data_IF_870624090943
#
_entry.id   IF_870624090943
#
_cell.length_a   1.000
_cell.length_b   1.000
_cell.length_c   1.000
_cell.angle_alpha   90.00
_cell.angle_beta   90.00
_cell.angle_gamma   90.00
#
_symmetry.space_group_name_H-M   'P 1'
#
loop_
_entity.id
_entity.type
_entity.pdbx_description
1 polymer ?
#
# COMPACT_ATOMS: atom_id res chain seq x y z
N UNK A 1 11.98 10.41 -36.98
CA UNK A 1 11.28 10.61 -35.62
C UNK A 1 11.08 9.39 -34.66
N UNK A 2 11.70 8.73 -33.92
CA UNK A 2 11.44 7.28 -32.91
C UNK A 2 10.85 7.69 -32.20
N UNK A 3 9.35 7.31 -31.89
CA UNK A 3 8.87 7.27 -30.65
C UNK A 3 9.27 6.57 -29.39
N UNK A 4 9.74 7.52 -28.58
CA UNK A 4 10.57 6.47 -27.29
C UNK A 4 9.26 6.53 -26.74
N UNK A 5 8.31 5.37 -26.85
CA UNK A 5 7.29 4.96 -25.83
C UNK A 5 7.99 4.06 -24.22
N UNK A 6 8.67 5.02 -23.70
CA UNK A 6 9.29 4.95 -22.69
C UNK A 6 8.37 3.43 -22.02
N UNK A 7 9.13 2.54 -21.94
CA UNK A 7 8.29 1.08 -21.06
C UNK A 7 7.31 1.42 -19.52
N UNK A 8 6.31 2.03 -19.07
CA UNK A 8 6.18 2.40 -18.34
C UNK A 8 6.03 0.85 -17.62
N UNK A 9 6.77 0.60 -16.49
CA UNK A 9 6.59 -0.79 -15.21
C UNK A 9 5.25 -1.08 -14.89
N UNK A 10 4.78 -1.67 -14.86
CA UNK A 10 3.07 -2.43 -14.88
C UNK A 10 2.92 -3.69 -14.84
N UNK A 11 1.68 -3.63 -13.95
CA UNK A 11 1.37 -5.29 -13.78
C UNK A 11 0.90 -5.78 -14.87
N UNK A 12 1.11 -7.63 -15.32
CA UNK A 12 1.08 -7.41 -16.25
C UNK A 12 -0.49 -8.63 -16.43
N UNK A 13 -0.96 -8.39 -17.85
CA UNK A 13 -2.57 -8.87 -17.97
C UNK A 13 -2.46 -10.52 -18.00
N UNK A 14 -1.20 -10.76 -17.63
CA UNK A 14 -1.03 -12.97 -17.37
C UNK A 14 -1.76 -12.92 -15.96
N UNK A 15 -1.66 -11.93 -15.06
CA UNK A 15 -2.50 -12.36 -13.59
C UNK A 15 -1.61 -13.18 -12.95
N UNK A 16 -0.58 -13.46 -12.77
CA UNK A 16 0.41 -14.18 -11.91
C UNK A 16 0.80 -13.54 -10.55
N UNK A 17 0.39 -13.68 -9.66
CA UNK A 17 0.58 -12.61 -8.48
C UNK A 17 0.46 -13.57 -7.02
N UNK A 18 1.03 -13.33 -6.42
CA UNK A 18 1.64 -14.34 -4.31
C UNK A 18 1.72 -13.83 -3.63
N UNK A 19 0.82 -14.28 -2.62
CA UNK A 19 0.58 -13.52 -1.20
C UNK A 19 2.11 -14.42 -0.37
N UNK A 20 2.93 -13.41 -0.35
CA UNK A 20 3.91 -13.98 0.50
C UNK A 20 4.49 -13.37 1.67
N UNK A 21 3.96 -14.00 2.78
CA UNK A 21 3.95 -13.24 4.41
C UNK A 21 3.03 -11.99 4.30
N UNK A 22 3.71 -10.58 4.59
CA UNK A 22 3.19 -9.25 4.39
C UNK A 22 2.73 -8.51 3.22
N UNK A 23 2.90 -9.55 2.13
CA UNK A 23 3.43 -9.06 1.28
C UNK A 23 2.52 -9.47 -0.20
N UNK A 24 1.70 -8.96 -1.15
CA UNK A 24 1.11 -9.37 -2.32
C UNK A 24 2.41 -8.87 -3.67
N UNK A 25 2.79 -9.89 -4.40
CA UNK A 25 3.48 -9.94 -5.41
C UNK A 25 2.83 -10.34 -6.86
N UNK A 26 3.21 -9.30 -7.62
CA UNK A 26 2.39 -9.30 -9.16
C UNK A 26 3.76 -9.47 -9.93
N UNK A 27 3.51 -10.33 -11.32
CA UNK A 27 3.67 -10.52 -12.56
C UNK A 27 4.38 -8.86 -13.32
N UNK A 28 5.33 -8.14 -13.54
CA UNK A 28 5.37 -7.01 -14.25
C UNK A 28 5.34 -7.11 -15.92
N UNK A 29 5.01 -6.44 -16.79
CA UNK A 29 5.12 -6.06 -18.30
C UNK A 29 6.52 -6.46 -18.75
N UNK A 30 7.52 -6.02 -17.45
CA UNK A 30 9.27 -5.99 -17.80
C UNK A 30 9.48 -7.56 -17.31
N UNK A 31 10.27 -8.41 -18.52
CA UNK A 31 10.84 -9.27 -18.07
C UNK A 31 11.89 -9.45 -16.90
N UNK A 32 11.17 -10.67 -15.74
CA UNK A 32 12.30 -10.06 -15.12
C UNK A 32 12.28 -9.28 -13.70
N UNK A 33 10.77 -8.77 -13.83
CA UNK A 33 10.89 -7.84 -12.84
C UNK A 33 9.13 -8.66 -12.13
N UNK A 34 9.67 -8.83 -10.81
CA UNK A 34 8.42 -8.89 -9.68
C UNK A 34 7.92 -7.16 -9.05
N UNK A 35 6.46 -6.83 -9.35
CA UNK A 35 6.33 -5.93 -8.33
C UNK A 35 5.71 -6.46 -6.64
N UNK A 36 5.87 -5.60 -5.90
CA UNK A 36 5.92 -5.70 -5.06
C UNK A 36 4.98 -4.92 -4.06
N UNK A 37 4.13 -4.87 -3.01
CA UNK A 37 3.49 -4.34 -2.16
C UNK A 37 2.92 -5.01 -1.27
N UNK A 38 2.82 -4.28 0.01
CA UNK A 38 2.57 -5.07 1.57
C UNK A 38 1.10 -4.97 1.48
N UNK A 39 0.67 -6.33 2.37
CA UNK A 39 -1.26 -6.15 2.13
C UNK A 39 -1.44 -5.37 3.02
N UNK A 40 -0.68 -4.62 4.40
CA UNK A 40 -1.31 -3.99 5.21
C UNK A 40 -0.20 -2.64 5.58
N UNK A 41 -0.78 -1.64 6.12
CA UNK A 41 -0.01 -0.61 6.56
C UNK A 41 0.71 -0.62 7.74
N UNK A 42 2.09 -0.22 8.05
CA UNK A 42 2.93 -0.10 9.34
C UNK A 42 2.53 0.95 9.75
N UNK A 43 3.17 1.38 11.03
CA UNK A 43 3.27 2.42 12.35
C UNK A 43 4.71 2.43 11.09
N UNK A 44 5.25 4.00 11.21
CA UNK A 44 6.31 4.30 11.03
C UNK A 44 7.51 4.40 12.19
N UNK A 45 8.59 3.69 12.03
CA UNK A 45 9.53 3.67 13.13
C UNK A 45 10.15 5.04 13.21
N UNK A 46 11.00 5.65 13.99
CA UNK A 46 11.51 7.13 13.96
C UNK A 46 13.27 6.13 13.84
N UNK A 47 14.05 6.79 12.80
CA UNK A 47 15.11 6.18 12.57
C UNK A 47 16.30 5.74 13.78
N UNK A 48 16.21 7.23 14.21
CA UNK A 48 16.89 7.92 15.42
C UNK A 48 16.79 6.58 16.98
N UNK A 49 16.01 6.74 17.34
CA UNK A 49 15.71 5.90 18.57
C UNK A 49 14.80 4.58 18.73
N UNK A 50 14.50 4.32 17.19
CA UNK A 50 13.79 2.93 17.04
C UNK A 50 12.07 2.76 17.64
N UNK A 51 11.53 3.78 17.65
CA UNK A 51 10.42 3.43 18.52
C UNK A 51 9.28 3.87 17.44
N UNK A 52 7.88 3.76 17.44
CA UNK A 52 6.86 3.38 16.55
C UNK A 52 5.94 5.21 17.14
N UNK A 53 6.08 5.69 15.98
CA UNK A 53 5.19 7.13 15.76
C UNK A 53 4.19 7.35 16.18
N UNK A 54 3.85 7.03 17.33
CA UNK A 54 2.16 7.09 17.79
C UNK A 54 2.18 7.97 19.26
N UNK A 55 1.43 8.53 19.89
CA UNK A 55 1.16 9.08 20.76
C UNK A 55 -0.12 8.67 21.16
N UNK A 56 -0.95 8.31 22.34
CA UNK A 56 -2.20 8.62 23.18
C UNK A 56 -1.98 9.47 24.17
N UNK A 57 -2.81 10.82 24.46
CA UNK A 57 -2.87 11.76 25.26
C UNK A 57 -4.13 11.27 25.86
N UNK A 58 -4.56 11.59 27.25
CA UNK A 58 -5.69 11.03 27.94
C UNK A 58 -5.94 12.33 28.80
N UNK A 59 -7.03 13.06 28.30
CA UNK A 59 -7.37 14.05 29.20
C UNK A 59 -8.08 13.76 30.45
N UNK A 60 -8.10 13.68 31.94
CA UNK A 60 -8.31 13.59 33.13
C UNK A 60 -8.94 14.82 34.00
N UNK A 61 -10.07 14.39 34.68
CA UNK A 61 -10.67 15.34 36.18
C UNK A 61 -10.63 15.05 36.61
N UNK A 62 -9.90 15.76 37.47
CA UNK A 62 -10.27 15.20 39.24
C UNK A 62 -10.81 16.00 39.70
N UNK A 63 -12.30 15.35 39.98
CA UNK A 63 -13.52 16.65 40.70
C UNK A 63 -13.88 15.45 42.24
N UNK A 64 -14.12 16.10 43.05
CA UNK A 64 -15.15 15.75 44.51
C UNK A 64 -13.96 14.41 44.67
N UNK A 65 -12.68 14.52 44.64
CA UNK A 65 -11.99 12.77 44.96
C UNK A 65 -11.93 12.02 44.16
N UNK A 66 -13.28 12.11 42.97
CA UNK A 66 -12.80 10.85 41.91
C UNK A 66 -12.33 11.33 40.59
N UNK A 67 -11.17 10.53 40.28
CA UNK A 67 -10.28 10.41 38.86
C UNK A 67 -11.27 10.18 37.99
N UNK A 68 -11.37 10.86 36.46
CA UNK A 68 -12.26 10.47 35.67
C UNK A 68 -11.56 10.71 34.11
N UNK A 69 -11.64 9.90 33.26
CA UNK A 69 -11.50 10.09 32.17
C UNK A 69 -12.71 11.14 31.06
N UNK A 70 -11.88 12.27 30.48
CA UNK A 70 -13.15 13.44 30.00
C UNK A 70 -12.85 13.54 28.62
N UNK A 71 -11.73 13.02 27.95
CA UNK A 71 -11.07 12.84 26.59
C UNK A 71 -10.10 12.72 26.27
N UNK A 72 -9.49 12.04 24.67
CA UNK A 72 -8.21 12.51 24.39
C UNK A 72 -8.10 12.35 22.84
N UNK A 73 -6.45 12.40 22.93
CA UNK A 73 -5.73 12.62 21.26
C UNK A 73 -5.24 11.58 21.15
N UNK A 74 -5.51 10.99 20.15
CA UNK A 74 -4.70 9.87 19.29
C UNK A 74 -3.92 10.64 18.30
N UNK A 75 -2.44 10.22 18.22
CA UNK A 75 -2.01 10.81 16.90
C UNK A 75 -0.68 9.62 16.69
N UNK A 76 -0.92 9.09 14.97
CA UNK A 76 0.31 8.02 14.71
C UNK A 76 0.48 8.20 13.02
N UNK A 77 1.32 7.76 12.65
CA UNK A 77 2.07 8.18 11.14
C UNK A 77 1.99 6.87 10.88
N UNK A 78 1.64 6.37 9.51
CA UNK A 78 1.12 5.06 9.08
C UNK A 78 1.94 5.46 7.26
N UNK A 79 2.53 3.86 7.32
CA UNK A 79 3.21 3.79 5.87
C UNK A 79 2.79 2.79 5.29
N UNK A 80 2.54 2.92 3.84
CA UNK A 80 2.47 1.54 2.60
C UNK A 80 3.32 1.01 2.09
N UNK A 81 5.04 1.60 2.65
CA UNK A 81 6.25 1.43 2.15
C UNK A 81 7.41 1.54 3.53
N UNK A 82 7.09 0.39 4.58
CA UNK A 82 8.26 0.42 5.27
C UNK A 82 9.59 0.45 4.43
N UNK A 83 10.21 1.07 5.89
CA UNK A 83 11.81 1.10 5.17
C UNK A 83 12.51 0.01 5.88
N UNK A 84 12.84 -0.94 5.44
CA UNK A 84 13.61 -2.06 5.70
C UNK A 84 15.68 -2.14 5.97
N UNK A 85 15.92 -2.40 6.49
CA UNK A 85 17.30 -2.47 6.25
C UNK A 85 17.91 -3.62 5.53
N UNK A 86 19.07 -3.60 4.95
CA UNK A 86 19.70 -4.32 3.56
C UNK A 86 19.35 -6.01 3.98
N UNK A 87 19.52 -6.29 5.28
CA UNK A 87 19.70 -7.46 5.25
C UNK A 87 18.15 -8.10 5.32
N UNK A 88 17.46 -7.63 5.93
CA UNK A 88 15.83 -7.89 5.84
C UNK A 88 15.27 -7.49 4.86
N UNK A 89 15.92 -6.94 4.06
CA UNK A 89 15.34 -7.16 2.79
C UNK A 89 15.55 -7.75 1.52
N UNK A 90 17.01 -7.84 1.69
CA UNK A 90 17.64 -9.11 1.09
C UNK A 90 16.73 -10.63 1.35
N UNK A 91 16.39 -11.04 2.69
CA UNK A 91 15.91 -11.98 3.02
C UNK A 91 14.41 -12.28 2.98
N UNK A 92 13.81 -10.90 2.78
CA UNK A 92 12.33 -10.88 2.28
C UNK A 92 12.76 -11.26 0.89
N UNK A 93 13.16 -10.81 -0.16
CA UNK A 93 13.42 -11.09 -1.71
C UNK A 93 13.87 -12.69 -1.81
N UNK A 94 14.97 -13.06 -1.10
CA UNK A 94 15.33 -14.42 -1.16
C UNK A 94 13.62 -15.28 -1.18
N UNK A 95 13.44 -14.82 0.15
CA UNK A 95 11.75 -15.78 0.65
C UNK A 95 10.87 -15.86 -0.40
N UNK A 96 10.68 -14.38 -1.41
CA UNK A 96 9.58 -14.29 -2.27
C UNK A 96 10.51 -15.41 -3.51
N UNK A 97 11.27 -15.03 -3.45
CA UNK A 97 12.23 -15.71 -5.10
C UNK A 97 11.59 -17.26 -4.87
N UNK A 98 11.85 -17.60 -3.71
CA UNK A 98 11.64 -19.50 -3.33
C UNK A 98 10.25 -19.58 -4.05
N UNK A 99 9.27 -18.63 -3.05
CA UNK A 99 7.64 -19.09 -3.02
C UNK A 99 7.51 -18.86 -4.70
N UNK A 100 8.03 -17.87 -5.16
CA UNK A 100 7.38 -17.40 -6.89
C UNK A 100 8.22 -18.91 -7.67
N UNK A 101 9.46 -19.51 -7.31
CA UNK A 101 9.81 -20.83 -7.90
C UNK A 101 8.92 -21.92 -7.38
N UNK A 102 8.59 -22.16 -6.40
CA UNK A 102 7.53 -22.85 -6.07
C UNK A 102 6.16 -23.42 -6.94
N UNK A 103 5.53 -22.22 -7.32
CA UNK A 103 4.36 -22.32 -8.26
C UNK A 103 4.63 -22.43 -9.70
N UNK A 104 6.01 -23.30 -9.90
CA UNK A 104 6.41 -23.27 -11.41
C UNK A 104 6.58 -22.33 -12.09
N UNK A 105 6.73 -21.08 -11.57
CA UNK A 105 7.01 -19.81 -12.85
C UNK A 105 8.50 -19.68 -12.96
N UNK A 106 8.83 -19.30 -14.04
CA UNK A 106 10.38 -19.56 -14.60
C UNK A 106 10.38 -17.90 -14.14
N UNK A 107 11.97 -18.22 -13.38
CA UNK A 107 12.23 -16.71 -13.08
C UNK A 107 13.79 -16.76 -13.89
N UNK A 108 13.87 -15.55 -15.08
CA UNK A 108 15.24 -15.29 -15.39
C UNK A 108 16.25 -15.20 -14.92
N UNK A 109 17.02 -14.97 -15.38
CA UNK A 109 18.46 -15.00 -14.82
C UNK A 109 18.83 -13.81 -13.78
N UNK A 110 18.32 -12.94 -14.20
CA UNK A 110 18.41 -11.45 -13.40
C UNK A 110 17.05 -10.55 -12.91
N UNK A 111 16.25 -11.83 -12.01
CA UNK A 111 15.14 -11.46 -10.93
C UNK A 111 15.50 -10.35 -10.34
N UNK A 112 14.37 -9.22 -10.44
CA UNK A 112 14.46 -8.05 -9.67
C UNK A 112 13.16 -8.02 -9.22
N UNK A 113 13.53 -6.97 -7.82
CA UNK A 113 12.09 -6.96 -6.73
C UNK A 113 12.06 -5.39 -6.91
N UNK A 114 10.77 -4.44 -7.47
CA UNK A 114 10.85 -3.59 -7.29
C UNK A 114 9.27 -3.12 -6.59
N UNK A 115 9.45 -2.08 -6.32
CA UNK A 115 7.85 -1.62 -5.16
C UNK A 115 6.96 -1.22 -6.83
N UNK A 116 5.98 -1.70 -6.30
CA UNK A 116 4.24 -1.56 -6.99
C UNK A 116 4.47 -0.03 -7.05
N UNK A 117 4.21 0.59 -9.04
CA UNK A 117 4.15 2.07 -9.18
C UNK A 117 2.76 2.23 -8.55
N UNK A 118 2.23 2.80 -7.64
CA UNK A 118 0.94 3.49 -7.21
C UNK A 118 1.08 5.27 -7.57
N UNK A 119 0.03 5.57 -8.52
CA UNK A 119 -0.40 6.43 -8.92
C UNK A 119 -1.26 7.51 -8.16
N UNK A 120 -2.26 6.68 -7.35
CA UNK A 120 -3.19 7.57 -6.34
C UNK A 120 -3.18 6.60 -4.86
N UNK A 121 -3.31 7.06 -3.89
CA UNK A 121 -3.22 6.78 -2.77
C UNK A 121 -4.63 7.27 -1.96
N UNK A 122 -5.54 6.60 -1.56
CA UNK A 122 -6.30 7.67 -0.19
C UNK A 122 -6.44 6.88 1.10
N UNK A 123 -6.47 7.53 1.78
CA UNK A 123 -6.42 6.98 3.17
C UNK A 123 -7.86 7.61 3.88
N UNK A 124 -8.42 6.59 4.54
CA UNK A 124 -10.08 6.65 5.47
C UNK A 124 -9.11 6.14 6.46
N UNK A 125 -9.68 6.86 7.91
CA UNK A 125 -9.89 5.97 9.24
C UNK A 125 -11.46 5.70 9.91
N UNK A 126 -11.25 4.51 10.27
CA UNK A 126 -12.81 3.53 10.30
C UNK A 126 -12.51 4.14 12.07
N UNK A 127 -13.71 4.38 12.59
CA UNK A 127 -13.66 5.42 13.99
C UNK A 127 -15.02 5.07 14.27
N UNK A 128 -15.45 4.20 15.12
CA UNK A 128 -16.95 4.61 15.31
C UNK A 128 -17.09 6.21 16.16
N UNK A 129 -17.95 6.79 15.59
CA UNK A 129 -18.46 8.30 16.22
C UNK A 129 -18.60 8.49 17.71
N UNK A 130 -19.17 7.34 18.30
CA UNK A 130 -19.29 7.46 19.94
C UNK A 130 -18.12 7.68 20.55
N UNK A 131 -16.67 6.96 19.66
CA UNK A 131 -15.33 7.07 20.56
C UNK A 131 -14.72 8.24 20.27
N UNK A 132 -15.00 9.00 18.83
CA UNK A 132 -14.26 10.09 18.64
C UNK A 132 -14.63 10.63 16.92
N UNK A 133 -13.40 11.23 16.81
CA UNK A 133 -13.96 12.13 15.38
C UNK A 133 -12.15 12.29 14.72
N UNK A 134 -12.12 12.18 13.69
CA UNK A 134 -11.23 12.23 12.82
C UNK A 134 -10.97 13.81 12.69
N UNK A 135 -9.63 14.40 13.16
CA UNK A 135 -9.18 15.58 12.92
C UNK A 135 -7.66 15.60 11.63
N UNK A 136 -8.07 15.78 10.88
CA UNK A 136 -7.72 15.27 9.40
C UNK A 136 -6.69 16.88 9.65
N UNK A 137 -5.60 17.31 9.60
CA UNK A 137 -5.01 18.32 9.45
C UNK A 137 -5.08 19.07 7.65
N UNK A 138 -6.04 19.64 7.42
CA UNK A 138 -6.19 20.05 5.75
C UNK A 138 -6.41 19.17 5.18
N UNK A 139 -6.40 18.47 4.59
CA UNK A 139 -7.31 17.91 3.35
C UNK A 139 -8.55 17.34 3.69
N UNK A 140 -9.73 17.03 2.94
CA UNK A 140 -10.96 16.18 3.15
C UNK A 140 -10.74 14.69 3.49
N UNK A 141 -11.63 14.17 3.92
CA UNK A 141 -11.78 12.45 4.40
C UNK A 141 -10.88 11.65 3.62
N UNK A 142 -10.33 11.82 2.36
CA UNK A 142 -9.56 11.18 1.46
C UNK A 142 -8.39 12.44 1.36
N UNK A 143 -6.95 12.10 1.71
CA UNK A 143 -5.93 12.48 1.62
C UNK A 143 -5.58 11.75 0.41
N UNK A 144 -5.04 12.29 -1.04
CA UNK A 144 -3.93 12.03 -1.90
C UNK A 144 -2.68 11.79 -1.32
N UNK A 145 -1.73 10.28 -1.33
CA UNK A 145 -0.57 10.48 -0.84
C UNK A 145 0.22 9.63 -1.79
N UNK A 146 1.17 10.11 -2.35
CA UNK A 146 2.27 9.95 -3.29
C UNK A 146 2.85 8.38 -2.53
N UNK A 147 3.19 7.48 -3.86
CA UNK A 147 3.80 6.30 -3.40
C UNK A 147 5.20 6.29 -2.50
N UNK A 148 4.85 5.97 -1.84
CA UNK A 148 6.48 6.31 -0.47
C UNK A 148 6.15 7.12 0.66
N UNK A 149 4.95 8.05 0.58
CA UNK A 149 4.78 8.86 1.53
C UNK A 149 4.34 8.44 3.18
N UNK A 150 4.55 8.77 3.92
CA UNK A 150 3.88 8.56 5.19
C UNK A 150 2.66 9.39 5.70
N UNK A 151 1.43 9.14 6.20
CA UNK A 151 0.29 9.74 7.00
C UNK A 151 -0.11 9.70 7.90
N UNK A 152 0.28 11.05 8.59
CA UNK A 152 -0.14 11.33 9.91
C UNK A 152 -1.42 11.67 10.32
N UNK A 153 -1.69 10.76 10.70
CA UNK A 153 -3.52 10.85 11.40
C UNK A 153 -3.45 11.09 12.47
N UNK A 154 -4.17 11.78 12.68
CA UNK A 154 -5.12 12.29 14.46
C UNK A 154 -6.39 12.10 14.65
N UNK A 155 -6.78 12.09 15.54
CA UNK A 155 -8.13 11.65 16.17
C UNK A 155 -7.95 12.03 17.34
N UNK A 156 -9.40 12.86 17.45
CA UNK A 156 -10.02 13.84 19.01
C UNK A 156 -11.20 12.38 19.87
N UNK A 157 -10.34 11.75 20.60
CA UNK A 157 -11.37 10.85 21.24
C UNK A 157 -12.36 11.08 22.62
N UNK A 158 -13.31 10.87 22.06
CA UNK A 158 -14.56 10.78 23.64
C UNK A 158 -13.48 10.71 24.83
N UNK A 159 -14.86 10.85 25.80
CA UNK A 159 -14.03 9.97 27.39
C UNK A 159 -14.34 8.58 27.15
N UNK A 160 -15.30 7.98 26.58
CA UNK A 160 -15.47 6.46 25.84
C UNK A 160 -14.55 6.22 25.43
N UNK A 161 -14.04 6.65 24.16
CA UNK A 161 -13.02 6.22 23.60
C UNK A 161 -11.58 6.27 23.63
N UNK A 162 -11.14 7.70 24.51
CA UNK A 162 -9.67 7.71 25.52
C UNK A 162 -9.72 6.32 26.66
N UNK A 163 -10.89 6.16 27.10
CA UNK A 163 -10.76 4.73 28.46
C UNK A 163 -10.64 3.41 27.46
N UNK A 164 -11.31 3.26 26.45
CA UNK A 164 -11.69 1.87 25.69
C UNK A 164 -9.71 1.90 24.89
N UNK A 165 -9.03 2.82 24.30
CA UNK A 165 -8.04 2.81 23.97
C UNK A 165 -7.01 2.73 25.25
N UNK A 166 -7.27 3.05 25.84
CA UNK A 166 -6.21 2.34 27.81
C UNK A 166 -6.13 1.40 27.91
N UNK A 167 -7.20 0.91 27.88
CA UNK A 167 -7.96 -0.21 28.14
C UNK A 167 -7.16 -1.96 26.99
N UNK A 168 -7.59 -1.51 25.87
CA UNK A 168 -6.86 -1.90 24.80
C UNK A 168 -5.20 -2.14 24.81
N UNK A 169 -4.72 -1.23 24.73
CA UNK A 169 -3.30 -1.36 25.05
C UNK A 169 -2.63 -1.87 25.99
N UNK A 170 -3.24 -1.60 26.98
CA UNK A 170 -2.63 -2.00 28.85
C UNK A 170 -3.05 -3.67 28.68
N UNK A 171 -4.16 -4.48 28.23
CA UNK A 171 -4.48 -5.56 27.62
C UNK A 171 -3.67 -6.41 26.56
N UNK A 172 -3.21 -5.72 25.76
CA UNK A 172 -2.44 -5.81 24.36
C UNK A 172 -3.68 -6.37 23.49
N UNK A 173 -5.11 -5.97 23.44
CA UNK A 173 -5.75 -6.45 22.50
C UNK A 173 -5.96 -5.55 21.94
N UNK A 174 -6.93 -6.09 20.50
CA UNK A 174 -6.73 -5.07 19.35
C UNK A 174 -7.49 -3.68 19.47
N UNK A 175 -6.40 -2.62 18.88
CA UNK A 175 -7.35 -1.17 19.04
C UNK A 175 -8.67 -1.13 18.24
N UNK A 176 -9.67 -0.18 18.75
CA UNK A 176 -10.90 0.43 18.73
C UNK A 176 -10.59 1.18 17.45
N UNK A 177 -10.49 0.84 16.64
CA UNK A 177 -10.52 1.66 14.67
C UNK A 177 -9.37 1.03 14.02
N UNK A 178 -9.40 1.13 12.71
CA UNK A 178 -8.75 0.56 11.16
C UNK A 178 -8.06 1.97 10.51
N UNK A 179 -7.56 1.74 9.60
CA UNK A 179 -7.31 2.18 8.37
C UNK A 179 -7.59 1.43 6.92
N UNK A 180 -8.40 2.05 6.30
CA UNK A 180 -8.37 1.79 4.93
C UNK A 180 -7.19 2.43 4.10
N UNK A 181 -6.74 1.71 3.55
CA UNK A 181 -6.12 2.47 2.49
C UNK A 181 -6.53 1.65 1.00
N UNK A 182 -6.91 2.72 0.20
CA UNK A 182 -7.33 2.33 -1.21
C UNK A 182 -6.49 3.26 -2.18
N UNK A 183 -5.76 2.00 -3.11
CA UNK A 183 -4.91 2.64 -4.09
C UNK A 183 -4.79 2.71 -5.84
N UNK A 184 -4.05 2.77 -6.43
CA UNK A 184 -4.38 3.00 -8.07
C UNK A 184 -3.20 2.61 -8.70
N UNK A 185 -3.40 1.77 -9.37
CA UNK A 185 -1.64 1.38 -9.69
C UNK A 185 -2.05 0.76 -11.66
N UNK A 186 -0.74 1.38 -12.11
CA UNK A 186 -0.94 0.99 -13.91
C UNK A 186 -0.89 -0.45 -14.09
N UNK A 187 -2.16 -0.67 -15.16
CA UNK A 187 -1.87 -2.15 -15.55
C UNK A 187 -1.85 -2.01 -17.14
N UNK A 188 -1.05 -2.68 -17.66
CA UNK A 188 -0.52 -1.89 -19.13
C UNK A 188 -0.34 -3.31 -20.05
N UNK A 189 -1.23 -3.01 -20.97
CA UNK A 189 -1.44 -3.34 -22.32
C UNK A 189 -0.16 -4.36 -23.33
N UNK A 190 0.14 -5.31 -23.35
CA UNK A 190 1.49 -5.74 -23.70
C UNK A 190 1.15 -5.23 -25.60
N UNK A 191 2.56 -4.22 -25.88
CA UNK A 191 1.99 -4.41 -27.40
C UNK A 191 1.71 -5.74 -28.46
N UNK A 192 0.30 -4.86 -28.92
CA UNK A 192 0.03 -5.98 -29.76
C UNK A 192 0.24 -5.31 -31.26
N UNK A 193 1.40 -5.78 -31.90
CA UNK A 193 1.54 -5.29 -33.57
C UNK A 193 0.99 -6.21 -34.44
N UNK A 194 -0.07 -6.17 -35.34
CA UNK A 194 -0.77 -6.97 -36.48
C UNK A 194 0.30 -6.07 -37.50
N UNK A 195 0.84 -7.01 -38.03
CA UNK A 195 1.79 -7.08 -39.49
C UNK A 195 0.52 -7.65 -40.18
N UNK A 196 -0.29 -6.74 -40.87
CA UNK A 196 -1.47 -7.17 -42.01
C UNK A 196 -0.41 -7.06 -43.16
N UNK A 197 -0.23 -8.37 -43.72
CA UNK A 197 0.37 -8.69 -45.01
C UNK A 197 -0.53 -9.03 -46.37
N UNK A 198 -0.65 -7.33 -46.77
CA UNK A 198 -1.72 -7.52 -47.82
C UNK A 198 -1.47 -8.03 -49.28
N UNK A 199 -1.59 -9.01 -49.47
CA UNK A 199 -1.58 -10.12 -50.61
C UNK A 199 -1.82 -9.61 -52.16
N UNK A 200 -1.48 -8.65 -52.45
CA UNK A 200 -1.82 -7.31 -53.84
C UNK A 200 -1.89 -8.23 -55.07
N UNK A 201 -1.56 -9.72 -55.20
CA UNK A 201 -2.14 -10.57 -55.97
C UNK A 201 -3.90 -10.65 -56.36
N UNK A 202 -4.46 -10.53 -54.78
CA UNK A 202 -6.30 -11.00 -54.59
C UNK A 202 -6.77 -9.51 -55.06
N UNK A 203 -6.24 -8.23 -54.97
CA UNK A 203 -7.23 -7.38 -55.33
C UNK A 203 -7.24 -6.76 -56.73
N UNK A 204 -6.42 -6.86 -57.89
CA UNK A 204 -6.90 -6.89 -58.88
C UNK A 204 -8.11 -7.45 -60.06
N UNK A 205 -8.32 -8.90 -58.99
CA UNK A 205 -9.15 -9.54 -59.74
C UNK A 205 -10.98 -9.50 -59.69
N UNK A 206 -10.93 -8.43 -58.87
CA UNK A 206 -12.50 -7.82 -58.43
C UNK A 206 -12.85 -6.22 -59.43
N UNK A 207 -11.93 -5.66 -59.61
CA UNK A 207 -11.66 -4.30 -59.85
C UNK A 207 -12.24 -4.61 -61.34
N UNK A 208 -11.74 -5.36 -61.88
CA UNK A 208 -12.32 -5.84 -63.67
C UNK A 208 -12.98 -6.82 -64.20
N UNK A 209 -14.12 -6.81 -63.39
CA UNK A 209 -15.64 -7.20 -63.45
C UNK A 209 -16.41 -6.38 -63.81
#
# INVERSE_FOLDING_TARGET
>A
MTSSFDTEIGIALSTSSWNVGDFRLFESTQPDVILYMPNRSFLVVNSDNKQYQATLTVFRKWDQGIDSVKGGALSFTATLMPQYDFLTQEALKQEWGREILKSGYFLGENLQFLPLPIRNIQVQILLDPSLGKVTIPEVEATSSVSAGETTSLLLDLTAKGAQKWVENIQSGTQLTGGLIFTYEYPQVLPQVQAQIHVKGKSIFANLSS
#
